data_IF_672753188262
#
_entry.id   IF_672753188262
#
_cell.length_a   1.000
_cell.length_b   1.000
_cell.length_c   1.000
_cell.angle_alpha   90.00
_cell.angle_beta   90.00
_cell.angle_gamma   90.00
#
_symmetry.space_group_name_H-M   'P 1'
#
loop_
_entity.id
_entity.type
_entity.pdbx_description
1 polymer ?
#
# COMPACT_ATOMS: atom_id res chain seq x y z
N UNK A 1 31.67 16.60 0.59
CA UNK A 1 30.99 15.54 1.34
C UNK A 1 29.78 14.95 0.16
N UNK A 2 29.89 14.07 -0.64
CA UNK A 2 28.56 13.21 -1.02
C UNK A 2 27.89 13.20 0.25
N UNK A 3 26.14 13.71 0.23
CA UNK A 3 25.47 13.17 1.68
C UNK A 3 25.07 11.47 0.44
N UNK A 4 25.08 10.88 1.59
CA UNK A 4 24.57 9.13 1.05
C UNK A 4 23.45 9.55 1.33
N UNK A 5 22.61 9.37 0.43
CA UNK A 5 20.97 8.96 0.17
C UNK A 5 20.38 8.21 0.80
N UNK A 6 21.26 6.89 0.83
CA UNK A 6 20.79 5.75 1.47
C UNK A 6 21.37 5.43 3.13
N UNK A 7 19.94 4.78 3.51
CA UNK A 7 20.21 4.74 4.74
C UNK A 7 21.15 3.53 5.39
N UNK A 8 21.28 4.53 6.38
CA UNK A 8 22.81 3.39 7.23
C UNK A 8 22.23 3.61 8.72
N UNK A 9 23.00 2.81 9.06
CA UNK A 9 22.92 2.14 10.49
C UNK A 9 24.73 3.09 10.96
N UNK A 10 24.77 3.78 12.20
CA UNK A 10 25.88 4.51 12.67
C UNK A 10 25.65 4.58 13.95
N UNK A 11 26.44 4.13 14.50
CA UNK A 11 26.99 4.60 16.23
C UNK A 11 25.35 3.69 16.67
N UNK A 12 24.87 2.84 16.52
CA UNK A 12 23.32 3.20 17.11
C UNK A 12 22.51 3.78 16.44
N UNK A 13 23.23 4.70 15.37
CA UNK A 13 21.85 5.53 14.70
C UNK A 13 21.42 5.15 13.48
N UNK A 14 19.81 5.15 12.86
CA UNK A 14 19.41 4.90 11.77
C UNK A 14 19.99 6.39 10.86
N UNK A 15 20.50 6.79 10.20
CA UNK A 15 20.83 7.49 9.51
C UNK A 15 19.91 7.85 7.93
N UNK A 16 19.21 9.00 7.88
CA UNK A 16 18.95 9.08 6.03
C UNK A 16 19.23 10.39 5.75
N UNK A 17 20.15 10.71 4.34
CA UNK A 17 20.67 11.59 4.31
C UNK A 17 21.56 12.71 5.12
N UNK A 18 22.15 12.11 5.81
CA UNK A 18 23.19 12.62 7.09
C UNK A 18 22.47 13.33 8.12
N UNK A 19 20.81 12.92 8.19
CA UNK A 19 20.05 12.99 9.08
C UNK A 19 20.12 11.64 10.13
N UNK A 20 19.82 11.80 11.68
CA UNK A 20 19.79 11.16 12.62
C UNK A 20 17.67 10.83 12.42
N UNK A 21 17.42 9.95 12.07
CA UNK A 21 16.01 9.34 12.01
C UNK A 21 15.58 8.83 13.37
N UNK A 22 16.30 7.54 13.64
CA UNK A 22 15.86 6.99 14.70
C UNK A 22 17.43 6.87 15.85
N UNK A 23 17.41 6.77 16.95
CA UNK A 23 18.42 6.50 17.47
C UNK A 23 18.36 5.11 18.93
N UNK A 24 19.01 4.74 19.41
CA UNK A 24 19.30 3.55 20.05
C UNK A 24 18.77 2.38 19.50
N UNK A 25 18.74 1.79 18.35
CA UNK A 25 19.00 1.00 16.90
C UNK A 25 19.65 -0.10 17.75
N UNK A 26 19.15 -1.21 17.72
CA UNK A 26 19.51 -2.57 18.29
C UNK A 26 20.92 -3.44 17.22
N UNK A 27 21.77 -3.98 17.91
CA UNK A 27 22.67 -4.40 16.80
C UNK A 27 21.89 -5.79 16.01
N UNK A 28 20.73 -6.14 16.27
CA UNK A 28 20.68 -7.09 15.28
C UNK A 28 19.48 -6.55 14.17
N UNK A 29 19.54 -5.45 14.06
CA UNK A 29 18.61 -4.62 13.22
C UNK A 29 20.09 -4.51 11.52
N UNK A 30 19.73 -4.98 10.65
CA UNK A 30 20.69 -5.21 9.23
C UNK A 30 20.14 -3.84 8.24
N UNK A 31 20.44 -3.83 7.47
CA UNK A 31 20.28 -2.85 6.27
C UNK A 31 20.60 -3.41 5.28
N UNK A 32 20.18 -3.22 4.15
CA UNK A 32 20.23 -3.89 2.72
C UNK A 32 20.02 -3.09 1.56
N UNK A 33 20.80 -2.15 1.29
CA UNK A 33 20.77 -1.07 0.10
C UNK A 33 20.35 -1.58 -1.05
N UNK A 34 19.87 -0.97 -1.59
CA UNK A 34 18.99 -1.25 -3.24
C UNK A 34 19.84 0.00 -4.46
N UNK A 35 19.76 -0.69 -5.29
CA UNK A 35 20.43 0.03 -6.60
C UNK A 35 19.90 1.77 -6.51
N UNK A 36 18.62 2.06 -6.13
CA UNK A 36 17.65 3.26 -6.17
C UNK A 36 18.04 4.35 -4.97
N UNK A 37 18.92 4.28 -3.90
CA UNK A 37 18.91 5.42 -3.07
C UNK A 37 18.00 4.78 -1.77
N UNK A 38 17.33 3.62 -1.76
CA UNK A 38 16.83 3.40 -1.04
C UNK A 38 17.15 2.12 -0.23
N UNK A 39 16.92 1.56 0.59
CA UNK A 39 17.33 0.43 1.67
C UNK A 39 16.07 -0.15 1.88
N UNK A 40 16.40 -2.18 2.73
CA UNK A 40 15.50 -2.53 3.32
C UNK A 40 15.90 -2.42 4.39
N UNK A 41 15.16 -2.28 5.58
CA UNK A 41 15.37 -2.67 6.65
C UNK A 41 15.01 -3.72 7.69
N UNK A 42 15.59 -4.49 8.15
CA UNK A 42 15.57 -6.02 8.66
C UNK A 42 15.82 -6.33 9.69
N UNK A 43 15.57 -7.27 10.56
CA UNK A 43 16.49 -7.04 11.59
C UNK A 43 16.61 -9.35 12.00
N UNK A 44 17.14 -9.74 12.59
CA UNK A 44 17.52 -11.35 13.13
C UNK A 44 17.14 -10.86 14.45
N UNK A 45 16.59 -12.77 14.94
CA UNK A 45 16.34 -13.31 15.98
C UNK A 45 17.20 -14.62 16.50
N UNK A 46 17.58 -14.91 17.87
CA UNK A 46 17.85 -16.17 17.92
C UNK A 46 16.71 -17.20 18.42
N UNK A 47 15.50 -17.27 18.60
CA UNK A 47 14.73 -17.51 17.92
C UNK A 47 13.76 -17.82 16.82
N UNK A 48 13.22 -19.34 16.48
CA UNK A 48 12.37 -19.63 15.64
C UNK A 48 10.60 -19.27 16.55
N UNK A 49 9.85 -18.48 15.25
CA UNK A 49 8.57 -17.77 15.59
C UNK A 49 7.98 -17.60 14.30
N UNK A 50 6.60 -17.52 14.19
CA UNK A 50 5.82 -17.43 13.33
C UNK A 50 5.16 -15.84 13.59
N UNK A 51 6.06 -15.44 14.64
CA UNK A 51 5.51 -14.00 15.23
C UNK A 51 6.61 -13.22 15.89
N UNK A 52 7.65 -12.21 15.41
CA UNK A 52 8.44 -11.28 15.70
C UNK A 52 7.84 -9.64 16.14
N UNK A 53 8.49 -9.49 16.65
CA UNK A 53 8.23 -7.77 17.05
C UNK A 53 9.63 -7.23 17.22
N UNK A 54 10.40 -6.72 16.32
CA UNK A 54 11.70 -6.19 16.55
C UNK A 54 11.67 -4.59 16.58
N UNK A 55 12.79 -4.35 17.62
CA UNK A 55 12.93 -2.32 18.34
C UNK A 55 13.92 -1.84 16.76
N UNK A 56 13.32 -0.71 16.36
CA UNK A 56 14.08 -0.05 14.79
C UNK A 56 15.04 1.04 15.88
N UNK A 57 14.71 1.81 17.32
CA UNK A 57 15.42 2.23 17.65
C UNK A 57 13.99 3.59 18.79
N UNK A 58 14.44 4.49 19.20
CA UNK A 58 13.67 6.24 19.33
C UNK A 58 13.33 6.71 18.47
N UNK A 59 12.47 7.07 17.39
CA UNK A 59 12.36 8.26 16.47
C UNK A 59 12.30 9.82 17.07
N UNK A 60 13.40 10.17 16.59
CA UNK A 60 13.92 11.86 16.92
C UNK A 60 12.91 12.49 16.02
N UNK A 61 13.02 14.02 16.32
CA UNK A 61 12.66 15.31 16.02
C UNK A 61 11.93 15.09 14.33
N UNK A 62 10.68 14.15 14.26
CA UNK A 62 10.25 14.07 13.20
C UNK A 62 8.95 14.18 13.18
N UNK A 63 8.00 15.08 12.29
CA UNK A 63 6.30 15.35 11.88
C UNK A 63 6.52 13.68 10.93
N UNK A 64 5.23 13.25 11.36
CA UNK A 64 4.92 12.12 11.06
C UNK A 64 3.84 12.20 10.31
N UNK A 65 3.18 11.45 8.99
CA UNK A 65 1.73 11.04 8.85
C UNK A 65 1.79 9.31 8.33
N UNK A 66 1.04 8.85 9.02
CA UNK A 66 0.83 7.33 8.98
C UNK A 66 -0.42 7.00 8.28
N UNK A 67 -0.44 5.65 7.78
CA UNK A 67 -2.09 5.12 7.53
C UNK A 67 -1.43 3.41 7.99
N UNK A 68 -2.97 3.70 8.97
CA UNK A 68 -2.99 2.33 9.96
C UNK A 68 -4.02 1.82 9.65
N UNK A 69 -4.10 0.29 9.74
CA UNK A 69 -5.46 -0.73 9.70
C UNK A 69 -6.53 -0.32 11.13
N UNK A 70 -7.11 0.36 11.01
CA UNK A 70 -8.49 0.96 11.76
C UNK A 70 -9.07 -0.63 11.54
N UNK A 71 -9.75 -1.24 11.02
CA UNK A 71 -10.61 -1.72 10.84
C UNK A 71 -9.73 -3.04 9.64
N UNK A 72 -9.96 -4.12 9.44
CA UNK A 72 -9.64 -5.39 8.55
C UNK A 72 -9.94 -4.71 7.06
N UNK A 73 -11.05 -3.80 7.08
CA UNK A 73 -10.93 -2.98 5.27
C UNK A 73 -10.93 -2.03 5.48
N UNK A 74 -10.44 -1.27 6.53
CA UNK A 74 -9.71 0.36 6.68
C UNK A 74 -8.59 0.43 7.03
N UNK A 75 -7.86 1.21 6.24
CA UNK A 75 -6.76 2.24 6.80
C UNK A 75 -7.27 3.90 7.30
N UNK A 76 -6.74 4.07 7.90
CA UNK A 76 -6.83 5.79 8.50
C UNK A 76 -5.86 6.46 8.49
N UNK A 77 -5.68 7.79 7.66
CA UNK A 77 -4.72 8.55 7.81
C UNK A 77 -4.11 9.20 9.55
N UNK A 78 -2.96 9.44 10.41
CA UNK A 78 -2.74 9.65 11.33
C UNK A 78 -1.93 10.71 11.47
N UNK A 79 -1.66 11.83 12.08
CA UNK A 79 -0.10 12.55 12.09
C UNK A 79 -0.05 12.88 13.45
N UNK A 80 1.15 13.05 13.56
CA UNK A 80 2.32 13.31 14.90
C UNK A 80 3.08 13.69 15.03
N UNK A 81 3.91 13.50 15.86
CA UNK A 81 5.27 14.09 16.35
C UNK A 81 6.15 13.08 17.01
N UNK A 82 5.65 11.67 17.60
CA UNK A 82 6.29 10.93 18.37
C UNK A 82 5.99 9.42 17.91
N UNK A 83 6.86 8.32 18.20
CA UNK A 83 6.87 7.18 17.63
C UNK A 83 5.59 6.23 18.62
N UNK A 84 5.66 6.73 19.61
CA UNK A 84 4.27 6.64 20.67
C UNK A 84 2.57 6.77 20.23
N UNK A 85 3.04 7.95 19.00
CA UNK A 85 1.42 8.61 18.54
C UNK A 85 1.30 7.06 17.36
N UNK A 86 2.22 6.34 17.03
CA UNK A 86 2.04 5.39 15.95
C UNK A 86 1.64 4.34 16.51
N UNK A 87 -0.28 3.88 15.68
CA UNK A 87 -0.81 2.76 16.24
C UNK A 87 -0.10 1.75 15.76
N UNK A 88 -0.86 0.26 16.06
CA UNK A 88 -0.18 -0.88 16.06
C UNK A 88 -1.05 -1.16 14.53
N UNK A 89 -0.69 -2.26 13.73
CA UNK A 89 -1.01 -2.72 12.10
C UNK A 89 -0.70 -1.30 11.28
N UNK A 90 0.40 -0.20 11.30
CA UNK A 90 0.65 0.96 10.72
C UNK A 90 1.01 0.38 9.30
N UNK A 91 0.61 0.67 8.17
CA UNK A 91 1.24 0.35 6.53
C UNK A 91 1.83 0.90 5.73
N UNK A 92 2.08 2.71 6.13
CA UNK A 92 2.47 3.42 5.98
C UNK A 92 2.91 4.17 6.79
N UNK A 93 4.34 5.07 7.09
CA UNK A 93 4.81 5.87 7.43
C UNK A 93 5.81 7.19 6.68
N UNK A 94 5.65 8.33 6.56
CA UNK A 94 5.97 9.20 6.14
C UNK A 94 6.35 10.22 7.15
N UNK A 95 7.95 10.44 7.18
CA UNK A 95 8.39 11.15 8.02
C UNK A 95 9.21 12.83 7.40
N UNK A 96 8.51 13.83 8.33
CA UNK A 96 9.13 14.97 7.75
C UNK A 96 10.32 15.07 8.37
N UNK A 97 11.76 15.47 7.79
CA UNK A 97 12.91 15.58 8.42
C UNK A 97 13.43 16.99 7.85
N UNK A 98 14.20 17.61 8.82
CA UNK A 98 14.55 19.13 8.65
C UNK A 98 16.14 18.63 8.25
N UNK A 99 16.91 18.76 7.66
CA UNK A 99 18.32 19.27 7.16
C UNK A 99 18.76 20.59 8.01
N UNK A 100 19.43 19.79 9.67
CA UNK A 100 19.78 21.02 10.20
C UNK A 100 21.18 21.97 9.06
N UNK A 101 21.12 22.99 9.35
CA UNK A 101 22.10 23.83 8.66
C UNK A 101 23.17 23.92 9.11
N UNK A 102 24.19 23.95 9.32
CA UNK A 102 25.31 24.42 9.73
C UNK A 102 25.87 25.21 9.65
N UNK A 103 24.97 26.67 10.38
CA UNK A 103 25.14 27.81 10.82
C UNK A 103 26.45 27.79 12.03
N UNK A 104 27.45 27.37 11.41
CA UNK A 104 28.74 27.94 12.54
C UNK A 104 28.93 29.30 12.02
N UNK A 105 29.06 29.80 13.31
CA UNK A 105 29.51 31.43 13.89
C UNK A 105 30.31 32.25 12.44
N UNK A 106 29.74 33.65 12.12
CA UNK A 106 30.25 34.33 11.38
C UNK A 106 29.26 35.47 11.71
N UNK A 107 29.83 36.62 11.20
CA UNK A 107 29.11 38.11 12.06
C UNK A 107 28.11 38.72 11.40
N UNK A 108 27.77 39.51 12.19
CA UNK A 108 26.46 40.52 12.53
C UNK A 108 26.65 41.41 10.53
N UNK A 109 25.61 41.46 10.22
CA UNK A 109 25.38 42.45 9.24
C UNK A 109 25.08 41.80 8.10
N UNK A 110 23.86 41.22 7.48
CA UNK A 110 23.39 41.31 6.53
C UNK A 110 21.71 40.61 6.39
N UNK A 111 20.70 41.25 5.64
CA UNK A 111 19.74 40.89 5.73
C UNK A 111 19.26 39.20 5.56
N UNK A 112 19.44 38.44 6.56
CA UNK A 112 18.82 37.21 6.47
C UNK A 112 17.82 36.88 5.58
N UNK A 113 18.11 36.57 4.31
CA UNK A 113 17.25 35.62 3.56
C UNK A 113 16.85 34.28 4.20
N UNK A 114 15.78 34.04 4.81
CA UNK A 114 14.88 33.69 5.45
C UNK A 114 16.03 31.97 5.20
N UNK A 115 16.05 31.26 6.38
CA UNK A 115 16.72 30.27 6.03
C UNK A 115 15.45 29.47 5.68
N UNK A 116 16.02 28.37 4.04
CA UNK A 116 15.06 27.43 3.49
C UNK A 116 15.26 26.24 4.43
N UNK A 117 14.41 26.14 4.93
CA UNK A 117 14.24 25.03 6.28
C UNK A 117 14.28 23.57 5.11
N UNK A 118 15.28 23.36 4.92
CA UNK A 118 15.59 22.03 3.56
C UNK A 118 15.24 21.13 4.00
N UNK A 119 13.60 21.07 4.06
CA UNK A 119 13.15 19.38 4.34
C UNK A 119 13.12 18.46 3.56
N UNK A 120 13.60 17.49 3.84
CA UNK A 120 12.99 16.25 3.10
C UNK A 120 12.45 15.26 3.56
N UNK A 121 11.58 13.94 3.22
CA UNK A 121 10.91 13.32 3.31
C UNK A 121 11.58 11.45 3.03
N UNK A 122 11.00 10.93 4.78
CA UNK A 122 11.57 9.50 4.65
C UNK A 122 10.30 8.62 4.41
N UNK A 123 10.20 7.64 3.39
CA UNK A 123 9.01 6.99 3.54
C UNK A 123 9.40 5.26 3.86
N UNK A 124 8.92 5.22 5.16
CA UNK A 124 8.68 4.09 5.93
C UNK A 124 7.52 2.81 5.58
N UNK A 125 7.65 1.73 4.74
CA UNK A 125 6.94 0.81 4.00
C UNK A 125 7.50 -0.17 4.25
N UNK A 126 6.39 -0.85 5.47
CA UNK A 126 6.31 -2.30 5.65
C UNK A 126 6.19 -3.19 4.41
N UNK A 127 6.54 -4.29 4.33
CA UNK A 127 5.93 -4.99 3.19
C UNK A 127 5.60 -6.78 3.25
N UNK A 128 5.21 -7.16 2.32
CA UNK A 128 5.31 -8.44 2.02
C UNK A 128 6.48 -8.96 2.10
N UNK A 129 7.49 -10.50 2.64
CA UNK A 129 8.67 -10.91 2.54
C UNK A 129 8.57 -12.76 2.36
N UNK A 130 7.91 -12.95 1.61
CA UNK A 130 7.63 -14.56 1.10
C UNK A 130 6.50 -14.60 1.74
N UNK A 131 6.23 -15.50 3.09
CA UNK A 131 4.72 -15.89 3.49
C UNK A 131 4.75 -14.92 4.67
N UNK A 132 5.49 -13.53 5.36
CA UNK A 132 5.40 -12.68 5.92
C UNK A 132 5.17 -11.09 5.98
N UNK A 133 4.65 -11.11 6.56
CA UNK A 133 3.95 -9.75 6.36
C UNK A 133 4.89 -9.10 7.49
N UNK A 134 4.84 -7.32 7.19
CA UNK A 134 5.32 -6.65 8.12
C UNK A 134 4.28 -5.78 8.26
N UNK A 135 4.36 -5.07 9.60
CA UNK A 135 3.76 -3.67 10.08
C UNK A 135 4.67 -2.86 10.82
N UNK A 136 4.31 -1.45 10.73
CA UNK A 136 4.52 -0.99 12.33
C UNK A 136 3.82 -0.54 13.79
N UNK A 137 4.55 -0.08 14.68
CA UNK A 137 3.98 0.50 15.89
C UNK A 137 5.12 0.61 16.27
N UNK A 138 4.04 2.15 17.14
CA UNK A 138 4.99 2.93 18.61
C UNK A 138 5.06 1.98 19.51
N UNK A 139 5.67 2.39 20.09
CA UNK A 139 5.95 2.56 22.30
C UNK A 139 5.60 3.59 22.91
N UNK A 140 5.19 3.35 24.25
CA UNK A 140 4.66 4.27 24.94
C UNK A 140 6.61 5.21 25.34
N UNK A 141 7.76 4.31 24.92
CA UNK A 141 9.05 4.96 25.16
C UNK A 141 9.35 5.44 23.93
N UNK A 142 8.10 5.76 22.92
CA UNK A 142 8.82 6.86 22.32
C UNK A 142 9.46 5.73 20.86
N UNK A 143 9.51 4.21 21.13
CA UNK A 143 10.60 3.33 20.24
C UNK A 143 9.39 3.03 19.12
N UNK A 144 10.09 2.92 17.39
CA UNK A 144 9.90 2.24 16.55
C UNK A 144 9.62 0.61 16.28
N UNK A 145 8.42 -0.04 16.48
CA UNK A 145 9.11 -1.10 16.38
C UNK A 145 8.15 -1.77 14.84
N UNK A 146 8.91 -2.53 14.29
CA UNK A 146 8.23 -3.53 13.24
C UNK A 146 7.72 -4.91 13.51
N UNK A 147 6.23 -5.00 13.48
CA UNK A 147 5.66 -6.29 13.95
C UNK A 147 6.20 -7.03 12.21
N UNK A 148 6.56 -8.76 12.49
CA UNK A 148 6.84 -9.70 11.31
C UNK A 148 6.18 -10.82 11.33
N UNK A 149 4.94 -11.58 10.88
CA UNK A 149 4.43 -12.11 10.95
C UNK A 149 3.80 -13.52 9.62
N UNK A 150 3.59 -14.83 9.68
CA UNK A 150 3.07 -15.47 8.85
C UNK A 150 1.51 -15.62 8.79
N UNK A 151 1.34 -15.54 10.13
CA UNK A 151 -0.17 -15.42 10.08
C UNK A 151 -0.44 -17.36 10.82
N UNK A 152 0.53 -18.59 10.84
CA UNK A 152 0.69 -19.43 10.39
C UNK A 152 1.62 -20.12 11.29
N UNK A 153 1.19 -20.53 12.67
CA UNK A 153 2.11 -21.31 13.76
C UNK A 153 3.34 -21.95 13.34
N UNK A 154 3.32 -23.30 12.09
CA UNK A 154 4.15 -23.71 11.11
C UNK A 154 4.79 -23.25 10.64
N UNK A 155 4.66 -21.95 9.62
CA UNK A 155 5.62 -20.96 9.27
C UNK A 155 5.99 -20.46 10.15
N UNK A 156 7.54 -20.75 10.71
CA UNK A 156 8.61 -20.23 11.24
C UNK A 156 9.79 -19.59 10.75
N UNK A 157 10.30 -17.97 11.42
CA UNK A 157 11.52 -17.46 10.65
C UNK A 157 12.02 -17.21 11.60
N UNK A 158 13.85 -16.89 11.50
CA UNK A 158 14.39 -16.44 12.85
C UNK A 158 14.94 -15.14 12.06
N UNK A 159 14.97 -14.58 10.82
CA UNK A 159 15.39 -13.22 10.10
C UNK A 159 14.01 -12.73 9.08
N UNK A 160 13.77 -11.88 9.03
CA UNK A 160 13.08 -10.83 8.69
C UNK A 160 14.37 -10.01 7.86
N UNK A 161 14.82 -10.10 6.93
CA UNK A 161 15.82 -8.94 6.52
C UNK A 161 15.24 -8.15 5.53
N UNK A 162 14.01 -8.35 4.94
CA UNK A 162 14.01 -7.43 3.77
C UNK A 162 11.83 -6.92 4.56
N UNK A 163 11.82 -6.54 5.64
CA UNK A 163 10.64 -6.07 6.47
C UNK A 163 10.21 -4.87 5.98
N UNK A 164 11.05 -3.65 6.23
CA UNK A 164 10.51 -2.48 5.93
C UNK A 164 11.49 -2.20 4.98
N UNK A 165 10.83 -1.27 3.63
CA UNK A 165 11.34 -0.49 2.61
C UNK A 165 11.19 1.16 3.18
N UNK A 166 12.76 1.58 2.96
CA UNK A 166 13.37 2.81 3.61
C UNK A 166 13.74 4.21 2.05
N UNK A 167 12.84 4.76 1.77
CA UNK A 167 13.37 5.75 0.87
C UNK A 167 13.43 7.53 1.02
N UNK A 168 14.46 7.70 0.76
CA UNK A 168 13.70 9.64 0.66
C UNK A 168 13.57 10.18 -0.90
N UNK A 169 13.05 11.36 -0.35
CA UNK A 169 13.22 12.39 -1.46
C UNK A 169 12.28 14.08 -0.99
N UNK A 170 13.03 15.05 -1.63
CA UNK A 170 12.16 16.22 -1.06
C UNK A 170 10.90 16.53 -1.56
N UNK A 171 10.25 15.49 -2.42
CA UNK A 171 8.96 15.62 -2.61
C UNK A 171 8.05 14.50 -1.80
N UNK A 172 6.82 14.57 -1.72
CA UNK A 172 6.22 13.56 -0.68
C UNK A 172 5.51 12.76 -1.75
N UNK A 173 5.36 13.34 -2.77
CA UNK A 173 4.02 12.55 -3.43
C UNK A 173 5.01 12.25 -4.87
N UNK A 174 5.83 12.73 -4.91
CA UNK A 174 7.08 11.77 -6.11
C UNK A 174 7.66 10.79 -5.52
N UNK A 175 8.29 10.99 -4.31
CA UNK A 175 8.85 10.06 -3.09
C UNK A 175 7.73 8.90 -3.26
N UNK A 176 6.60 8.78 -2.76
CA UNK A 176 5.62 7.79 -2.89
C UNK A 176 5.71 6.80 -4.37
N UNK A 177 5.68 7.91 -5.52
CA UNK A 177 5.27 7.21 -6.62
C UNK A 177 6.62 6.35 -7.06
N UNK A 178 7.82 6.86 -6.97
CA UNK A 178 8.92 6.38 -7.18
C UNK A 178 9.40 5.07 -6.35
N UNK A 179 9.03 5.49 -5.27
CA UNK A 179 9.33 4.21 -4.12
C UNK A 179 8.41 2.75 -4.89
N UNK A 180 7.36 2.95 -5.36
CA UNK A 180 6.46 1.57 -5.57
C UNK A 180 6.88 0.96 -6.69
N UNK A 181 7.50 2.09 -7.76
CA UNK A 181 8.55 1.13 -9.07
C UNK A 181 9.50 0.03 -8.35
N UNK A 182 10.32 0.11 -7.50
CA UNK A 182 11.34 -0.53 -7.26
C UNK A 182 11.14 -1.73 -6.36
N UNK A 183 9.47 -1.67 -5.48
CA UNK A 183 9.24 -2.30 -4.96
C UNK A 183 8.34 -3.72 -5.91
N UNK A 184 7.14 -3.10 -6.94
CA UNK A 184 6.81 -3.88 -7.85
C UNK A 184 7.84 -4.72 -8.65
N UNK A 185 9.27 -4.47 -9.00
CA UNK A 185 10.03 -5.15 -9.31
C UNK A 185 10.92 -6.08 -8.73
N UNK A 186 10.83 -5.56 -7.46
CA UNK A 186 11.12 -6.70 -6.45
C UNK A 186 10.01 -8.38 -5.82
N UNK A 187 8.73 -7.56 -6.23
CA UNK A 187 7.93 -8.56 -6.14
C UNK A 187 7.50 -9.39 -7.06
N UNK A 188 7.90 -8.90 -8.15
CA UNK A 188 8.05 -9.30 -9.79
C UNK A 188 6.87 -9.36 -10.67
N UNK A 189 6.44 -8.09 -10.03
CA UNK A 189 5.16 -7.39 -10.60
C UNK A 189 5.32 -6.33 -11.95
N UNK A 190 6.64 -6.19 -12.25
CA UNK A 190 7.09 -5.05 -13.28
C UNK A 190 6.60 -5.28 -14.97
N UNK A 191 5.80 -6.80 -14.85
CA UNK A 191 5.27 -6.95 -16.13
C UNK A 191 3.68 -7.16 -16.21
N UNK A 192 3.43 -6.93 -15.45
CA UNK A 192 1.68 -6.74 -15.74
C UNK A 192 1.05 -6.31 -16.42
N UNK A 193 -0.04 -6.55 -17.12
CA UNK A 193 -0.48 -5.98 -18.54
C UNK A 193 -1.60 -5.08 -17.92
N UNK A 194 -1.73 -4.05 -17.81
CA UNK A 194 -2.94 -3.17 -17.70
C UNK A 194 -3.55 -2.77 -16.50
N UNK A 195 -4.30 -1.68 -15.96
CA UNK A 195 -4.82 -1.42 -14.99
C UNK A 195 -6.27 -0.62 -15.50
N UNK A 196 -7.29 -1.53 -14.64
CA UNK A 196 -8.57 -1.08 -14.48
C UNK A 196 -8.99 0.25 -13.54
N UNK A 197 -9.51 1.18 -13.67
CA UNK A 197 -10.24 2.15 -12.79
C UNK A 197 -11.41 2.01 -12.72
N UNK A 198 -12.16 1.71 -11.26
CA UNK A 198 -13.61 1.60 -11.18
C UNK A 198 -13.72 2.99 -10.30
N UNK A 199 -14.35 4.07 -10.76
CA UNK A 199 -14.52 5.49 -10.15
C UNK A 199 -15.63 5.16 -9.20
N UNK A 200 -15.78 5.52 -8.12
CA UNK A 200 -16.99 5.18 -7.34
C UNK A 200 -16.96 6.67 -6.68
N UNK A 201 -17.89 7.74 -7.12
CA UNK A 201 -18.89 8.50 -5.92
C UNK A 201 -19.90 7.92 -4.81
N UNK A 202 -19.26 8.96 -3.84
CA UNK A 202 -19.78 8.63 -2.23
C UNK A 202 -20.22 10.16 -2.41
N UNK A 203 -21.04 10.75 -2.54
CA UNK A 203 -21.91 12.26 -2.43
C UNK A 203 -22.15 12.37 -0.50
N UNK A 204 -21.40 12.69 0.18
CA UNK A 204 -22.45 13.08 1.75
C UNK A 204 -22.76 13.89 1.81
N UNK A 205 -23.98 14.41 1.22
CA UNK A 205 -24.73 14.80 1.43
C UNK A 205 -26.64 14.43 0.76
N UNK A 206 -27.44 13.95 2.11
CA UNK A 206 -28.67 13.57 1.71
C UNK A 206 -29.34 12.04 1.33
N UNK A 207 -28.44 11.56 0.25
CA UNK A 207 -28.27 10.65 -0.37
C UNK A 207 -27.19 9.80 -0.57
N UNK A 208 -26.73 8.61 -0.44
CA UNK A 208 -25.92 7.32 -1.08
C UNK A 208 -26.02 7.33 -2.59
N UNK A 209 -26.25 7.86 -3.38
CA UNK A 209 -26.05 7.43 -4.70
C UNK A 209 -24.72 6.82 -5.35
N UNK A 210 -24.78 5.99 -5.51
CA UNK A 210 -23.65 5.00 -5.72
C UNK A 210 -23.74 5.20 -7.35
N UNK A 211 -22.71 6.14 -7.79
CA UNK A 211 -22.37 6.08 -9.29
C UNK A 211 -21.60 5.93 -9.70
N UNK A 212 -21.31 4.69 -10.69
CA UNK A 212 -19.73 4.32 -11.57
C UNK A 212 -19.49 4.25 -12.29
N UNK A 213 -18.38 4.35 -12.59
CA UNK A 213 -17.99 4.48 -14.31
C UNK A 213 -16.35 3.33 -13.99
N UNK A 214 -16.43 2.53 -15.24
CA UNK A 214 -15.07 1.82 -15.08
C UNK A 214 -14.16 2.67 -16.32
N UNK A 215 -13.14 2.94 -15.63
CA UNK A 215 -12.13 3.25 -16.75
C UNK A 215 -11.20 2.67 -17.05
N UNK A 216 -10.28 2.26 -18.24
CA UNK A 216 -8.96 1.91 -18.47
C UNK A 216 -7.84 2.95 -19.20
N UNK A 217 -6.86 2.82 -18.07
CA UNK A 217 -6.03 3.71 -17.99
C UNK A 217 -5.03 2.65 -18.78
N UNK A 218 -4.16 2.79 -19.88
CA UNK A 218 -2.68 2.43 -20.52
C UNK A 218 -1.70 2.86 -19.05
N UNK A 219 -0.61 2.25 -19.43
CA UNK A 219 0.70 1.99 -18.35
C UNK A 219 1.16 3.31 -18.54
N UNK A 220 1.00 3.97 -19.87
CA UNK A 220 1.70 5.30 -19.63
C UNK A 220 0.82 6.42 -19.75
N UNK A 221 -0.36 6.31 -19.53
CA UNK A 221 -1.82 7.49 -19.13
C UNK A 221 -2.02 7.33 -18.14
N UNK A 222 -1.86 8.71 -17.88
CA UNK A 222 -2.39 9.37 -16.17
C UNK A 222 -4.13 9.42 -16.65
N UNK A 223 -4.72 9.42 -15.31
CA UNK A 223 -5.83 10.05 -15.36
C UNK A 223 -5.77 11.08 -14.19
N UNK A 224 -6.59 12.49 -15.02
CA UNK A 224 -6.74 13.50 -14.21
C UNK A 224 -8.50 13.27 -13.35
N UNK A 225 -7.90 13.75 -11.98
CA UNK A 225 -8.93 13.70 -11.04
C UNK A 225 -8.92 15.07 -10.24
N UNK A 226 -10.44 15.46 -10.05
CA UNK A 226 -10.74 16.54 -9.54
C UNK A 226 -11.27 16.36 -8.31
N UNK A 227 -11.50 16.72 -7.34
CA UNK A 227 -12.06 16.43 -5.74
C UNK A 227 -12.70 18.16 -5.47
N UNK A 228 -13.63 18.16 -5.22
CA UNK A 228 -14.00 19.19 -4.68
C UNK A 228 -13.94 19.96 -3.31
N UNK A 229 -13.81 20.75 -2.84
CA UNK A 229 -13.56 21.39 -1.51
C UNK A 229 -14.95 20.12 -0.21
N UNK A 230 -14.13 19.40 0.43
CA UNK A 230 -14.46 18.70 1.48
C UNK A 230 -15.32 17.73 0.72
N UNK A 231 -15.46 17.09 -0.83
CA UNK A 231 -15.39 15.87 -1.41
C UNK A 231 -14.58 14.86 -1.25
N UNK A 232 -15.05 13.43 -1.44
CA UNK A 232 -14.31 12.33 -1.84
C UNK A 232 -14.16 11.61 -2.83
N UNK A 233 -14.03 10.39 -3.43
CA UNK A 233 -14.16 9.84 -4.45
C UNK A 233 -12.94 8.19 -3.99
N UNK A 234 -13.79 7.51 -4.70
CA UNK A 234 -13.41 6.48 -3.90
C UNK A 234 -12.71 5.36 -5.20
N UNK A 235 -11.37 4.95 -5.44
CA UNK A 235 -10.72 4.62 -6.65
C UNK A 235 -10.76 3.63 -6.29
N UNK A 236 -11.07 2.13 -7.19
CA UNK A 236 -10.65 0.92 -6.53
C UNK A 236 -9.79 0.63 -8.01
N UNK A 237 -8.23 -0.03 -7.81
CA UNK A 237 -7.55 -0.83 -8.82
C UNK A 237 -7.66 -1.55 -8.79
N UNK A 238 -7.66 -2.28 -10.27
CA UNK A 238 -8.28 -3.90 -10.25
C UNK A 238 -6.98 -4.27 -11.79
N UNK A 239 -6.11 -5.24 -11.67
CA UNK A 239 -4.93 -5.33 -12.75
C UNK A 239 -5.63 -5.73 -13.82
N UNK A 240 -5.98 -5.82 -15.10
CA UNK A 240 -6.38 -6.11 -16.56
C UNK A 240 -5.84 -7.51 -16.54
N UNK A 241 -6.06 -8.69 -16.57
CA UNK A 241 -5.76 -9.69 -17.34
C UNK A 241 -6.37 -9.89 -18.34
N UNK A 242 -5.41 -10.19 -19.44
CA UNK A 242 -5.49 -10.77 -21.04
C UNK A 242 -5.84 -12.48 -20.85
N UNK A 243 -6.89 -12.86 -21.30
CA UNK A 243 -7.03 -14.69 -21.16
C UNK A 243 -7.74 -14.71 -22.89
N UNK A 244 -6.65 -15.87 -23.22
CA UNK A 244 -6.97 -16.72 -24.48
C UNK A 244 -6.36 -15.52 -25.57
N UNK A 245 -5.80 -15.08 -25.29
CA UNK A 245 -5.02 -13.48 -26.35
C UNK A 245 -5.80 -12.58 -26.59
N UNK A 246 -7.28 -12.38 -26.66
CA UNK A 246 -8.37 -11.43 -26.61
C UNK A 246 -9.44 -11.32 -26.10
N UNK A 247 -9.38 -11.92 -24.79
CA UNK A 247 -10.53 -11.45 -23.98
C UNK A 247 -9.44 -10.71 -22.23
N UNK A 248 -9.92 -8.96 -22.13
CA UNK A 248 -9.29 -8.30 -21.11
C UNK A 248 -10.29 -8.88 -20.00
N UNK A 249 -9.97 -9.01 -18.88
CA UNK A 249 -10.83 -8.97 -17.77
C UNK A 249 -10.17 -8.42 -16.48
N UNK A 250 -11.04 -7.87 -15.60
CA UNK A 250 -10.35 -7.61 -14.28
C UNK A 250 -11.43 -7.46 -13.16
N UNK A 251 -11.21 -8.26 -11.96
CA UNK A 251 -12.22 -8.57 -10.66
C UNK A 251 -12.02 -7.38 -10.05
N UNK A 252 -13.20 -6.33 -9.76
CA UNK A 252 -13.45 -5.19 -9.04
C UNK A 252 -14.01 -5.49 -7.73
N UNK A 253 -14.93 -6.76 -7.89
CA UNK A 253 -15.28 -7.09 -5.93
C UNK A 253 -16.76 -6.47 -5.48
N UNK A 254 -17.01 -6.19 -4.47
CA UNK A 254 -18.06 -5.55 -4.36
C UNK A 254 -18.38 -4.20 -4.33
N UNK A 255 -18.98 -4.10 -5.35
CA UNK A 255 -19.22 -2.17 -5.76
C UNK A 255 -19.42 -1.26 -5.13
N UNK A 256 -20.84 -1.82 -4.10
CA UNK A 256 -21.42 -0.89 -2.95
C UNK A 256 -20.29 -0.69 -1.63
N UNK A 257 -19.44 -1.70 -1.53
CA UNK A 257 -18.47 -1.23 -0.14
C UNK A 257 -17.08 -0.14 -0.69
N UNK A 258 -16.62 0.39 0.08
CA UNK A 258 -15.36 1.30 -0.66
C UNK A 258 -14.15 0.55 -0.51
N UNK A 259 -13.76 -0.49 0.13
CA UNK A 259 -12.51 -1.40 -0.01
C UNK A 259 -13.55 -2.94 -0.65
N UNK A 260 -14.08 -2.33 -2.13
CA UNK A 260 -14.22 -3.21 -3.31
C UNK A 260 -13.51 -4.65 -3.90
N UNK A 261 -12.66 -4.43 -3.79
CA UNK A 261 -11.42 -5.68 -4.21
C UNK A 261 -11.39 -6.06 -3.00
N UNK A 262 -11.10 -5.72 -1.53
CA UNK A 262 -11.12 -6.50 -0.81
C UNK A 262 -11.88 -7.81 -0.38
N UNK A 263 -12.96 -7.96 -0.89
CA UNK A 263 -13.97 -8.78 -1.42
C UNK A 263 -13.62 -9.72 -2.20
N UNK A 264 -12.71 -9.82 -3.16
CA UNK A 264 -11.89 -10.33 -4.11
C UNK A 264 -10.70 -11.77 -3.42
N UNK A 265 -11.09 -12.91 -3.07
CA UNK A 265 -9.51 -13.84 -2.75
C UNK A 265 -9.18 -14.32 -3.27
N UNK A 266 -9.69 -14.62 -4.47
CA UNK A 266 -9.27 -15.65 -6.03
C UNK A 266 -9.53 -15.15 -7.08
N UNK A 267 -9.04 -15.81 -7.84
CA UNK A 267 -9.36 -15.48 -9.11
C UNK A 267 -8.39 -16.11 -10.12
N UNK A 268 -8.91 -17.11 -10.92
CA UNK A 268 -8.24 -17.65 -11.89
C UNK A 268 -9.23 -17.85 -13.16
N UNK A 269 -8.42 -18.58 -14.17
CA UNK A 269 -9.13 -18.86 -15.35
C UNK A 269 -8.32 -20.07 -16.10
N UNK A 270 -9.84 -20.66 -16.91
CA UNK A 270 -8.97 -21.75 -16.73
C UNK A 270 -10.60 -22.53 -18.05
N UNK A 271 -10.30 -23.10 -18.88
CA UNK A 271 -10.90 -23.23 -19.97
C UNK A 271 -12.19 -22.52 -21.14
N UNK A 272 -11.71 -20.81 -21.13
CA UNK A 272 -12.70 -20.05 -21.15
C UNK A 272 -13.16 -19.78 -20.35
N UNK A 273 -13.24 -20.44 -18.33
CA UNK A 273 -13.94 -19.98 -17.76
C UNK A 273 -13.20 -19.00 -16.45
N UNK A 274 -13.34 -18.23 -16.25
CA UNK A 274 -12.92 -17.42 -14.82
C UNK A 274 -13.94 -17.62 -13.87
N UNK A 275 -12.65 -18.03 -12.93
CA UNK A 275 -13.48 -18.63 -11.56
C UNK A 275 -12.90 -17.70 -10.43
N UNK A 276 -14.25 -17.44 -9.55
CA UNK A 276 -13.63 -16.00 -8.64
C UNK A 276 -14.09 -16.95 -7.45
N UNK A 277 -13.32 -16.27 -6.06
CA UNK A 277 -14.00 -16.46 -4.71
C UNK A 277 -14.24 -15.27 -4.17
N UNK A 278 -15.20 -14.57 -3.97
CA UNK A 278 -15.52 -13.41 -3.24
C UNK A 278 -15.95 -13.75 -1.69
N UNK A 279 -15.71 -12.66 -1.04
CA UNK A 279 -16.08 -12.74 0.37
C UNK A 279 -17.37 -11.91 0.63
N UNK A 280 -18.44 -12.10 1.36
CA UNK A 280 -19.64 -11.34 1.45
C UNK A 280 -20.51 -11.45 0.38
N UNK A 281 -21.88 -10.69 0.65
CA UNK A 281 -22.67 -10.53 -0.21
C UNK A 281 -23.25 -8.96 -0.71
N UNK A 282 -23.77 -8.82 -1.68
CA UNK A 282 -24.11 -7.42 -2.54
C UNK A 282 -24.15 -8.17 -4.22
N UNK A 283 -23.74 -6.96 -4.90
CA UNK A 283 -23.42 -6.41 -6.12
C UNK A 283 -22.05 -6.36 -6.35
N UNK A 284 -21.85 -7.74 -6.84
CA UNK A 284 -20.13 -7.88 -7.23
C UNK A 284 -19.71 -7.73 -8.96
N UNK A 285 -18.95 -6.66 -9.40
CA UNK A 285 -18.47 -5.81 -10.48
C UNK A 285 -17.68 -6.56 -11.00
N UNK A 286 -17.20 -6.97 -12.08
CA UNK A 286 -16.03 -6.79 -12.86
C UNK A 286 -15.90 -6.66 -14.19
N UNK A 287 -14.85 -6.20 -14.57
CA UNK A 287 -14.82 -6.08 -15.98
C UNK A 287 -14.18 -6.90 -16.99
N UNK A 288 -15.06 -6.73 -18.28
CA UNK A 288 -14.90 -7.22 -19.50
C UNK A 288 -14.71 -6.88 -20.72
N UNK A 289 -13.72 -6.64 -21.44
CA UNK A 289 -13.89 -6.40 -23.01
C UNK A 289 -14.93 -7.41 -23.83
N UNK A 290 -14.91 -8.25 -23.71
CA UNK A 290 -16.51 -8.72 -24.16
C UNK A 290 -17.57 -9.13 -23.05
N UNK A 291 -18.78 -9.50 -23.92
CA UNK A 291 -19.67 -10.04 -23.19
C UNK A 291 -19.77 -11.18 -22.61
N UNK A 292 -20.45 -11.43 -21.44
CA UNK A 292 -19.85 -13.23 -21.06
C UNK A 292 -21.16 -13.32 -21.85
N UNK A 293 -21.08 -15.19 -21.76
CA UNK A 293 -22.16 -15.75 -22.06
C UNK A 293 -23.10 -16.17 -21.08
N UNK A 294 -22.42 -17.04 -20.07
CA UNK A 294 -22.83 -16.88 -18.85
C UNK A 294 -22.48 -16.65 -17.50
N UNK A 295 -23.20 -16.50 -16.28
CA UNK A 295 -22.71 -16.28 -15.13
C UNK A 295 -23.31 -17.47 -13.90
N UNK A 296 -22.31 -18.23 -13.10
CA UNK A 296 -22.99 -18.60 -11.55
C UNK A 296 -22.73 -18.41 -10.72
N UNK A 297 -23.33 -18.45 -9.97
CA UNK A 297 -23.07 -18.43 -8.40
C UNK A 297 -23.17 -19.55 -7.20
N UNK A 298 -22.07 -20.16 -6.87
CA UNK A 298 -21.85 -21.46 -5.79
C UNK A 298 -22.80 -22.63 -7.11
N UNK A 299 -22.20 -22.48 -8.25
CA UNK A 299 -22.88 -23.61 -8.94
C UNK A 299 -24.26 -23.53 -9.82
N UNK A 300 -24.83 -22.34 -9.07
CA UNK A 300 -26.58 -22.13 -9.69
C UNK A 300 -26.41 -20.79 -10.73
N UNK A 301 -26.94 -21.12 -11.83
CA UNK A 301 -26.96 -20.02 -13.03
C UNK A 301 -27.72 -18.73 -12.25
N UNK A 302 -26.94 -17.31 -12.34
CA UNK A 302 -27.49 -16.66 -12.21
C UNK A 302 -27.50 -15.05 -13.24
N UNK A 303 -28.41 -14.51 -12.77
CA UNK A 303 -28.97 -13.40 -14.02
C UNK A 303 -27.58 -12.44 -13.90
N UNK A 304 -26.75 -11.73 -14.96
CA UNK A 304 -25.76 -10.84 -14.71
C UNK A 304 -26.86 -9.41 -15.76
N UNK A 305 -25.61 -8.72 -15.45
CA UNK A 305 -25.86 -7.58 -16.58
C UNK A 305 -24.98 -7.07 -17.02
N UNK A 306 -24.44 -6.63 -18.42
CA UNK A 306 -23.23 -6.18 -18.86
C UNK A 306 -23.27 -5.05 -19.85
N UNK A 307 -22.81 -3.70 -19.07
CA UNK A 307 -22.67 -2.66 -19.83
C UNK A 307 -21.53 -2.41 -20.88
N UNK A 308 -22.05 -2.34 -21.88
CA UNK A 308 -20.97 -2.31 -23.38
C UNK A 308 -20.23 -0.99 -23.26
N UNK A 309 -21.11 -0.23 -22.98
CA UNK A 309 -19.93 1.28 -22.88
C UNK A 309 -18.67 0.95 -22.45
N UNK A 310 -18.27 0.45 -21.07
CA UNK A 310 -17.61 0.48 -20.28
C UNK A 310 -16.91 -0.86 -19.86
N UNK A 311 -17.52 -1.71 -20.74
CA UNK A 311 -16.79 -3.37 -20.21
C UNK A 311 -17.39 -4.00 -18.53
N UNK A 312 -18.37 -3.00 -17.71
CA UNK A 312 -18.75 -3.49 -16.54
C UNK A 312 -19.45 -4.43 -16.52
N UNK A 313 -19.50 -5.66 -15.84
CA UNK A 313 -20.13 -6.87 -15.91
C UNK A 313 -20.68 -6.61 -13.69
N UNK A 314 -22.11 -6.86 -13.88
CA UNK A 314 -22.48 -7.19 -12.72
C UNK A 314 -23.19 -7.84 -12.07
N UNK A 315 -22.85 -9.06 -11.01
CA UNK A 315 -23.67 -10.28 -10.49
C UNK A 315 -24.45 -9.89 -9.27
N UNK A 316 -25.37 -10.15 -8.68
CA UNK A 316 -25.65 -10.00 -7.37
C UNK A 316 -25.26 -11.31 -6.42
N UNK A 317 -24.22 -11.31 -5.51
CA UNK A 317 -24.46 -12.05 -4.59
C UNK A 317 -25.08 -12.62 -3.60
N UNK A 318 -26.24 -13.54 -3.32
CA UNK A 318 -26.89 -13.66 -2.21
C UNK A 318 -26.85 -14.57 -1.55
N UNK A 319 -27.38 -14.53 -0.03
CA UNK A 319 -27.25 -15.83 0.98
C UNK A 319 -25.61 -15.29 2.18
N UNK A 320 -25.87 -16.05 3.65
CA UNK A 320 -25.27 -15.63 4.60
C UNK A 320 -23.87 -16.34 4.26
N UNK A 321 -23.38 -17.28 3.37
CA UNK A 321 -22.35 -17.94 3.10
C UNK A 321 -21.12 -16.62 3.35
N UNK A 322 -19.90 -17.33 4.17
CA UNK A 322 -19.05 -16.81 4.15
C UNK A 322 -18.27 -16.22 3.12
N UNK A 323 -18.51 -17.21 1.75
CA UNK A 323 -17.59 -16.89 0.62
C UNK A 323 -18.84 -17.53 -0.59
N UNK A 324 -18.64 -17.02 -1.69
CA UNK A 324 -19.07 -17.32 -3.32
C UNK A 324 -18.23 -17.53 -4.43
N UNK A 325 -18.52 -18.77 -4.51
CA UNK A 325 -17.90 -18.90 -5.99
C UNK A 325 -18.35 -18.51 -6.87
N UNK A 326 -18.10 -18.32 -7.77
CA UNK A 326 -18.73 -17.06 -9.18
C UNK A 326 -17.45 -17.82 -10.29
N UNK A 327 -18.51 -18.15 -11.36
CA UNK A 327 -17.92 -18.40 -12.64
C UNK A 327 -18.14 -17.93 -13.83
N UNK A 328 -17.88 -17.08 -14.25
CA UNK A 328 -18.30 -16.31 -16.03
C UNK A 328 -16.99 -16.97 -17.39
N UNK A 329 -18.15 -17.91 -17.48
CA UNK A 329 -18.27 -18.06 -19.20
C UNK A 329 -17.97 -17.49 -20.45
N UNK A 330 -17.05 -17.61 -21.15
CA UNK A 330 -17.03 -16.88 -23.00
C UNK A 330 -17.34 -17.60 -24.20
#
# INVERSE_FOLDING_TARGET
>A
MTITAIPVIKNGCLMVRGKVVLTGVPDNVVVSPTSAGSAFIGANSTTLSSRHVFNLGVLEDCKFMCLFLAKIWWMIPRVGKSASEIPMETQMLLLEAGEESLVGVVDDDSPTELANDNKFYVLVLPVLDGAFRATLQGTPSNELQFCYESGDPEVQTSQALEGVFVNSGDNPFELIKDSIKPLLIWIGLDGAHGMLFTLKLVQMESKRVFRGSVSRVPKSKTLEVTLGVLQCEIFTLSPVKVLNDNIQFAPIGLIHMYNSGGAVEECSFKDGVVRMKARGWGLFGAYSSVKPSSCKVDSKDEDFSYRSEDGLVTVNLQGESSFKEIEIAF
#
